data_IF_534272588931
#
_entry.id   IF_534272588931
#
_cell.length_a   1.000
_cell.length_b   1.000
_cell.length_c   1.000
_cell.angle_alpha   90.00
_cell.angle_beta   90.00
_cell.angle_gamma   90.00
#
_symmetry.space_group_name_H-M   'P 1'
#
loop_
_entity.id
_entity.type
_entity.pdbx_description
1 polymer ?
#
# COMPACT_ATOMS: atom_id res chain seq x y z
N UNK A 1 21.55 24.98 16.49
CA UNK A 1 19.98 24.23 16.41
C UNK A 1 20.31 23.64 15.47
N UNK A 2 19.58 22.18 15.68
CA UNK A 2 19.49 21.03 14.32
C UNK A 2 17.92 22.09 13.80
N UNK A 3 17.88 22.00 12.36
CA UNK A 3 16.58 22.50 11.60
C UNK A 3 15.37 21.81 11.96
N UNK A 4 13.99 22.26 12.03
CA UNK A 4 12.89 21.30 12.03
C UNK A 4 13.20 19.73 11.06
N UNK A 5 13.08 20.16 9.93
CA UNK A 5 13.68 19.03 8.88
C UNK A 5 14.64 18.57 9.35
N UNK A 6 15.91 18.44 10.12
CA UNK A 6 16.83 17.58 10.32
C UNK A 6 16.09 16.62 11.26
N UNK A 7 15.52 17.35 12.61
CA UNK A 7 15.21 16.26 13.71
C UNK A 7 13.71 15.71 12.55
N UNK A 8 13.39 15.92 12.23
CA UNK A 8 11.96 15.06 11.29
C UNK A 8 13.04 13.57 10.98
N UNK A 9 14.26 13.93 9.68
CA UNK A 9 14.59 12.72 9.23
C UNK A 9 15.44 12.07 10.24
N UNK A 10 15.59 12.78 11.73
CA UNK A 10 16.15 11.76 12.53
C UNK A 10 15.40 10.69 12.85
N UNK A 11 14.05 11.41 13.51
CA UNK A 11 12.79 10.63 13.69
C UNK A 11 12.76 9.38 13.03
N UNK A 12 12.76 9.54 11.58
CA UNK A 12 11.78 8.51 10.92
C UNK A 12 13.05 7.45 10.45
N UNK A 13 14.42 7.84 10.20
CA UNK A 13 15.62 6.93 10.48
C UNK A 13 15.57 5.69 11.79
N UNK A 14 15.47 6.67 12.72
CA UNK A 14 15.14 5.99 14.10
C UNK A 14 14.40 4.63 14.13
N UNK A 15 13.49 4.40 13.17
CA UNK A 15 12.31 3.87 12.90
C UNK A 15 12.13 2.55 11.62
N UNK A 16 13.06 3.46 10.64
CA UNK A 16 13.61 2.11 9.76
C UNK A 16 14.67 1.75 10.20
N UNK A 17 14.41 0.16 10.63
CA UNK A 17 14.73 -0.43 11.94
C UNK A 17 16.13 -1.23 10.49
N UNK A 18 17.28 -1.55 10.33
CA UNK A 18 18.00 -2.34 9.56
C UNK A 18 16.84 -3.48 9.51
N UNK A 19 16.98 -4.74 8.51
CA UNK A 19 16.32 -6.18 8.62
C UNK A 19 16.42 -6.82 10.23
N UNK A 20 15.73 -7.36 11.08
CA UNK A 20 15.98 -7.53 11.92
C UNK A 20 16.18 -8.99 12.05
N UNK A 21 17.20 -9.39 12.24
CA UNK A 21 17.92 -10.75 12.47
C UNK A 21 16.94 -11.50 12.60
N UNK A 22 15.94 -12.70 12.19
CA UNK A 22 15.13 -13.61 12.60
C UNK A 22 15.76 -13.67 14.14
N UNK A 23 14.82 -14.23 15.02
CA UNK A 23 14.81 -14.66 16.42
C UNK A 23 14.83 -16.04 16.67
N UNK A 24 13.97 -16.83 15.21
CA UNK A 24 13.84 -18.10 15.04
C UNK A 24 15.38 -18.66 14.56
N UNK A 25 15.69 -19.99 15.33
CA UNK A 25 16.49 -20.76 14.62
C UNK A 25 15.92 -21.14 13.65
N UNK A 26 16.48 -21.94 12.77
CA UNK A 26 15.84 -22.92 11.56
C UNK A 26 15.34 -23.94 12.19
N UNK A 27 15.56 -24.62 13.08
CA UNK A 27 14.61 -25.66 13.58
C UNK A 27 13.56 -24.81 14.32
N UNK A 28 13.49 -24.02 15.22
CA UNK A 28 12.92 -23.32 15.45
C UNK A 28 11.02 -22.65 14.14
N UNK A 29 12.13 -22.37 13.11
CA UNK A 29 11.34 -21.91 12.02
C UNK A 29 10.85 -22.86 10.96
N UNK A 30 11.04 -23.86 11.14
CA UNK A 30 10.67 -25.39 10.59
C UNK A 30 9.34 -25.59 11.41
N UNK A 31 9.36 -25.81 12.56
CA UNK A 31 8.61 -25.87 13.64
C UNK A 31 7.51 -24.72 13.14
N UNK A 32 7.86 -23.29 13.13
CA UNK A 32 6.71 -22.53 13.65
C UNK A 32 5.74 -22.78 12.20
N UNK A 33 7.02 -23.03 10.61
CA UNK A 33 5.98 -23.13 9.50
C UNK A 33 4.97 -24.39 9.41
N UNK A 34 5.34 -25.40 10.30
CA UNK A 34 4.41 -26.51 10.40
C UNK A 34 3.50 -26.20 11.04
N UNK A 35 3.28 -25.17 12.36
CA UNK A 35 2.31 -24.88 13.26
C UNK A 35 1.87 -24.30 12.61
N UNK A 36 1.85 -22.85 11.97
CA UNK A 36 1.36 -22.03 11.54
C UNK A 36 0.24 -22.70 10.42
N UNK A 37 0.57 -23.66 9.05
CA UNK A 37 0.09 -23.90 8.04
C UNK A 37 -1.00 -25.08 8.95
N UNK A 38 -0.76 -25.97 10.00
CA UNK A 38 -2.04 -26.54 10.68
C UNK A 38 -2.77 -25.80 11.09
N UNK A 39 -2.91 -24.32 11.44
CA UNK A 39 -3.49 -23.42 12.23
C UNK A 39 -4.13 -23.25 11.23
N UNK A 40 -3.87 -22.72 10.02
CA UNK A 40 -4.78 -21.96 8.75
C UNK A 40 -4.93 -22.92 7.90
N UNK A 41 -4.80 -23.98 8.06
CA UNK A 41 -5.90 -24.59 7.63
C UNK A 41 -6.90 -25.53 8.21
N UNK A 42 -6.59 -25.41 9.21
CA UNK A 42 -8.13 -25.67 10.48
C UNK A 42 -9.14 -24.56 10.22
N UNK A 43 -8.19 -23.39 10.26
CA UNK A 43 -9.36 -21.88 10.40
C UNK A 43 -10.19 -21.95 9.35
N UNK A 44 -11.62 -21.75 9.54
CA UNK A 44 -12.29 -22.12 8.29
C UNK A 44 -12.43 -21.04 7.40
N UNK A 45 -12.34 -21.10 6.33
CA UNK A 45 -12.25 -20.08 5.41
C UNK A 45 -13.39 -19.77 4.77
N UNK A 46 -14.17 -19.36 5.86
CA UNK A 46 -15.37 -18.91 5.70
C UNK A 46 -15.19 -17.34 6.25
N UNK A 47 -16.60 -16.61 5.52
CA UNK A 47 -16.02 -15.26 5.58
C UNK A 47 -16.93 -15.08 6.87
N UNK A 48 -15.67 -13.88 7.34
CA UNK A 48 -15.71 -13.75 9.07
C UNK A 48 -17.18 -12.48 8.85
N UNK A 49 -18.24 -12.71 9.57
CA UNK A 49 -19.56 -12.45 9.53
C UNK A 49 -20.16 -11.51 8.36
N UNK A 50 -19.48 -12.38 7.07
CA UNK A 50 -20.00 -11.80 5.55
C UNK A 50 -19.14 -10.43 5.21
N UNK A 51 -18.11 -10.75 5.85
CA UNK A 51 -16.93 -9.06 5.63
C UNK A 51 -15.90 -9.53 4.72
N UNK A 52 -14.83 -10.85 4.83
CA UNK A 52 -13.71 -11.39 4.12
C UNK A 52 -13.59 -12.17 4.98
N UNK A 53 -12.57 -12.73 4.24
CA UNK A 53 -11.78 -14.76 5.02
C UNK A 53 -10.67 -14.64 5.25
N UNK A 54 -10.47 -14.65 7.05
CA UNK A 54 -9.35 -13.95 7.62
C UNK A 54 -8.47 -14.64 7.33
N UNK A 55 -8.59 -16.31 7.35
CA UNK A 55 -7.33 -17.06 7.51
C UNK A 55 -6.51 -17.30 5.83
N UNK A 56 -7.52 -16.55 4.77
CA UNK A 56 -6.75 -16.62 3.62
C UNK A 56 -6.00 -15.03 3.73
N UNK A 57 -6.40 -13.85 4.26
CA UNK A 57 -6.16 -12.50 4.65
C UNK A 57 -4.66 -12.78 5.19
N UNK A 58 -4.24 -13.79 6.00
CA UNK A 58 -3.16 -14.03 6.38
C UNK A 58 -2.24 -14.88 5.70
N UNK A 59 -3.03 -16.19 5.35
CA UNK A 59 -1.98 -17.17 4.46
C UNK A 59 -1.53 -16.61 3.29
N UNK A 60 -2.43 -15.37 2.31
CA UNK A 60 -2.13 -14.67 1.28
C UNK A 60 -0.66 -14.00 1.92
N UNK A 61 -0.98 -13.25 2.83
CA UNK A 61 0.17 -12.04 3.18
C UNK A 61 1.61 -12.92 3.45
N UNK A 62 1.65 -13.89 4.65
CA UNK A 62 3.23 -15.18 4.02
C UNK A 62 3.47 -15.32 3.31
N UNK A 63 2.41 -15.74 1.83
CA UNK A 63 3.09 -16.18 0.87
C UNK A 63 3.61 -15.45 0.12
N UNK A 64 3.21 -13.72 0.37
CA UNK A 64 3.87 -12.99 -0.93
C UNK A 64 4.72 -12.11 0.05
N UNK A 65 4.68 -11.91 1.03
CA UNK A 65 6.45 -11.77 2.17
C UNK A 65 7.55 -12.03 1.87
N UNK A 66 8.40 -11.63 1.88
CA UNK A 66 10.14 -11.75 1.84
C UNK A 66 10.57 -12.73 2.88
N UNK A 67 10.42 -11.37 4.19
CA UNK A 67 10.69 -11.68 5.21
C UNK A 67 9.64 -12.71 5.73
N UNK A 68 9.61 -14.22 5.84
CA UNK A 68 8.65 -14.72 6.33
C UNK A 68 8.57 -15.33 8.10
N UNK A 69 9.84 -15.32 8.14
CA UNK A 69 10.48 -15.65 9.77
C UNK A 69 10.12 -14.62 10.39
N UNK A 70 10.08 -13.59 10.17
CA UNK A 70 9.66 -12.39 10.34
C UNK A 70 8.28 -11.94 10.87
N UNK A 71 7.48 -12.59 9.94
CA UNK A 71 6.16 -12.72 10.17
C UNK A 71 5.56 -13.63 10.98
N UNK A 72 6.12 -15.03 11.18
CA UNK A 72 5.95 -16.08 11.73
C UNK A 72 6.37 -15.40 13.45
N UNK A 73 6.92 -14.79 13.52
CA UNK A 73 7.89 -13.96 14.56
C UNK A 73 6.34 -13.45 15.10
N UNK A 74 5.82 -12.42 14.32
CA UNK A 74 5.02 -11.29 14.46
C UNK A 74 3.79 -12.37 14.69
N UNK A 75 3.09 -13.13 14.23
CA UNK A 75 2.20 -14.25 13.94
C UNK A 75 1.83 -14.32 15.30
N UNK A 76 3.18 -15.29 15.45
CA UNK A 76 3.27 -16.38 17.07
C UNK A 76 3.11 -15.32 18.01
N UNK A 77 4.12 -14.18 17.97
CA UNK A 77 4.00 -13.08 19.46
C UNK A 77 2.46 -12.33 19.74
N UNK A 78 1.71 -12.33 18.63
CA UNK A 78 0.23 -11.91 18.87
C UNK A 78 -0.65 -13.25 19.55
N UNK A 79 -0.80 -13.99 19.20
CA UNK A 79 -0.93 -15.39 19.16
C UNK A 79 -0.46 -15.49 20.87
N UNK A 80 0.77 -15.01 21.02
CA UNK A 80 1.11 -16.00 22.37
C UNK A 80 0.18 -14.41 23.52
N UNK A 81 0.47 -13.62 23.11
CA UNK A 81 -0.28 -12.20 24.31
C UNK A 81 -1.79 -12.30 24.11
N UNK A 82 -1.83 -13.03 23.26
CA UNK A 82 -4.05 -12.76 23.79
C UNK A 82 -4.35 -14.24 23.47
N UNK A 83 -4.00 -15.33 23.68
CA UNK A 83 -4.03 -16.81 24.09
C UNK A 83 -3.07 -17.22 25.63
N UNK A 84 -2.82 -17.10 25.56
CA UNK A 84 -2.22 -17.48 27.43
C UNK A 84 -2.26 -16.08 27.90
N UNK A 85 -2.66 -16.76 29.19
CA UNK A 85 -3.33 -15.67 30.25
C UNK A 85 -1.84 -15.18 30.59
N UNK A 86 -1.81 -13.76 31.34
CA UNK A 86 -0.46 -13.89 32.36
C UNK A 86 0.45 -14.50 32.67
N UNK A 87 -0.29 -15.15 34.11
CA UNK A 87 -0.43 -15.68 35.07
C UNK A 87 0.52 -17.28 34.22
N UNK A 88 0.17 -17.82 33.44
CA UNK A 88 0.46 -19.03 32.74
C UNK A 88 2.14 -18.51 32.14
N UNK A 89 2.54 -17.73 31.53
CA UNK A 89 3.08 -17.31 31.12
C UNK A 89 4.68 -17.12 31.82
N UNK A 90 5.69 -18.50 30.87
CA UNK A 90 6.79 -18.84 32.16
C UNK A 90 7.86 -17.60 31.72
N UNK A 91 9.00 -18.11 32.19
CA UNK A 91 10.42 -16.79 32.15
C UNK A 91 11.40 -17.72 30.66
N UNK A 92 11.03 -18.75 29.57
CA UNK A 92 11.36 -19.32 28.62
C UNK A 92 11.18 -18.60 27.47
N UNK A 93 11.96 -18.92 26.52
CA UNK A 93 11.43 -18.43 25.10
C UNK A 93 10.03 -18.36 24.68
N UNK A 94 9.96 -17.45 24.21
CA UNK A 94 8.41 -17.38 24.17
C UNK A 94 7.73 -18.62 22.90
N UNK A 95 8.91 -18.28 21.99
CA UNK A 95 8.54 -19.62 21.03
C UNK A 95 8.32 -21.10 21.33
N UNK A 96 9.28 -20.85 22.33
CA UNK A 96 9.62 -22.72 23.01
C UNK A 96 7.68 -23.04 23.76
N UNK A 97 7.48 -21.70 24.02
CA UNK A 97 5.65 -21.68 25.19
C UNK A 97 5.19 -21.82 24.57
N UNK A 98 4.66 -21.24 23.35
CA UNK A 98 3.91 -21.10 21.64
C UNK A 98 3.76 -22.56 21.30
N UNK A 99 4.99 -23.34 21.18
CA UNK A 99 4.96 -24.80 20.70
C UNK A 99 4.76 -25.44 21.44
N UNK A 100 4.78 -25.68 22.58
CA UNK A 100 4.55 -26.12 24.12
C UNK A 100 3.01 -26.37 24.02
N UNK A 101 2.15 -25.08 24.05
CA UNK A 101 1.04 -24.76 24.07
C UNK A 101 0.07 -25.44 22.88
N UNK A 102 0.68 -25.33 21.95
CA UNK A 102 0.43 -26.16 20.17
C UNK A 102 0.44 -27.66 20.33
N UNK A 103 1.35 -28.07 20.81
CA UNK A 103 1.88 -29.07 20.63
C UNK A 103 0.84 -30.31 20.23
N UNK A 104 -0.48 -30.15 20.68
CA UNK A 104 -1.44 -31.30 21.04
C UNK A 104 -2.56 -30.61 20.53
N UNK A 105 -2.38 -29.58 19.69
CA UNK A 105 -3.85 -28.82 19.23
C UNK A 105 -4.69 -29.72 18.50
N UNK A 106 -4.54 -31.10 17.63
CA UNK A 106 -5.26 -31.85 16.85
C UNK A 106 -6.07 -32.53 18.18
N UNK A 107 -5.78 -32.65 19.46
CA UNK A 107 -6.37 -33.39 20.27
C UNK A 107 -7.47 -32.39 21.41
N UNK A 108 -7.23 -31.48 21.16
CA UNK A 108 -7.90 -30.08 22.02
C UNK A 108 -9.65 -30.20 21.67
N UNK A 109 -10.16 -29.66 22.88
CA UNK A 109 -11.81 -29.52 22.50
C UNK A 109 -12.22 -28.66 21.78
N UNK A 110 -12.88 -28.98 21.06
CA UNK A 110 -13.89 -27.74 20.06
C UNK A 110 -13.81 -26.36 20.65
N UNK A 111 -14.48 -26.16 21.95
CA UNK A 111 -13.93 -24.85 22.50
C UNK A 111 -12.81 -24.25 22.56
N UNK A 112 -11.93 -25.00 22.72
CA UNK A 112 -10.47 -24.18 22.81
C UNK A 112 -9.97 -24.02 21.79
N UNK A 113 -10.39 -24.96 20.46
CA UNK A 113 -9.93 -24.21 18.98
C UNK A 113 -10.49 -23.27 19.08
N UNK A 114 -11.99 -23.10 18.97
CA UNK A 114 -12.84 -22.09 18.79
C UNK A 114 -12.05 -20.77 19.36
N UNK A 115 -11.51 -20.70 20.32
CA UNK A 115 -10.80 -19.34 21.25
C UNK A 115 -9.17 -19.27 20.18
N UNK A 116 -9.15 -20.49 19.76
CA UNK A 116 -7.92 -19.93 19.20
C UNK A 116 -7.83 -19.54 17.66
N UNK A 117 -9.58 -19.85 17.10
CA UNK A 117 -9.54 -19.48 15.61
C UNK A 117 -10.21 -17.62 15.91
N UNK A 118 -10.51 -17.66 16.94
CA UNK A 118 -10.86 -16.30 17.05
C UNK A 118 -10.10 -15.77 17.30
N UNK A 119 -8.64 -16.05 18.11
CA UNK A 119 -7.52 -14.97 18.47
C UNK A 119 -6.84 -14.63 16.74
N UNK A 120 -7.06 -15.51 15.61
CA UNK A 120 -6.21 -15.95 14.53
C UNK A 120 -7.00 -14.86 13.73
N UNK A 121 -8.50 -15.16 13.55
CA UNK A 121 -9.62 -13.80 12.95
C UNK A 121 -9.35 -12.43 13.39
N UNK A 122 -8.74 -12.32 14.78
CA UNK A 122 -8.36 -11.10 15.15
C UNK A 122 -7.19 -10.57 14.46
N UNK A 123 -6.59 -11.49 14.48
CA UNK A 123 -5.00 -11.21 14.08
C UNK A 123 -5.01 -10.49 12.80
N UNK A 124 -6.06 -11.10 12.00
CA UNK A 124 -6.66 -10.62 10.46
C UNK A 124 -7.31 -9.15 11.00
N UNK A 125 -8.01 -9.11 11.71
CA UNK A 125 -8.14 -8.09 11.92
C UNK A 125 -7.68 -6.71 12.14
N UNK A 126 -6.37 -6.95 13.03
CA UNK A 126 -5.28 -6.15 13.23
C UNK A 126 -4.58 -6.20 12.14
N UNK A 127 -4.47 -6.69 11.39
CA UNK A 127 -3.23 -6.66 9.94
C UNK A 127 -4.74 -5.54 9.08
N UNK A 128 -5.98 -5.75 8.76
CA UNK A 128 -6.77 -4.85 8.20
C UNK A 128 -6.82 -3.38 9.03
N UNK A 129 -6.84 -3.12 10.03
CA UNK A 129 -6.97 -2.04 10.99
C UNK A 129 -5.50 -1.02 10.65
N UNK A 130 -4.47 -1.88 10.84
CA UNK A 130 -3.24 -1.12 11.21
C UNK A 130 -2.74 -0.91 9.85
N UNK A 131 -3.02 -1.98 8.73
CA UNK A 131 -2.27 -1.85 7.43
C UNK A 131 -3.35 -1.99 6.50
N UNK A 132 -4.16 -2.95 6.13
CA UNK A 132 -4.79 -2.47 4.63
C UNK A 132 -5.45 -1.48 4.40
N UNK A 133 -6.38 -0.98 5.24
CA UNK A 133 -7.61 0.09 5.34
C UNK A 133 -6.71 1.25 5.69
N UNK A 134 -6.02 1.76 6.69
CA UNK A 134 -4.72 2.63 5.78
C UNK A 134 -4.37 3.28 4.91
N UNK A 135 -3.70 1.97 4.59
CA UNK A 135 -3.17 2.21 2.98
C UNK A 135 -3.50 2.48 2.04
N UNK A 136 -5.12 1.97 1.88
CA UNK A 136 -6.02 1.97 1.01
C UNK A 136 -6.75 3.36 0.65
N UNK A 137 -6.86 3.43 2.14
CA UNK A 137 -7.75 5.01 2.52
C UNK A 137 -6.78 6.41 2.04
N UNK A 138 -5.04 6.03 2.06
CA UNK A 138 -4.33 6.85 1.78
C UNK A 138 -3.83 7.03 -0.18
N UNK A 139 -4.05 5.87 -0.32
CA UNK A 139 -3.70 5.85 -2.10
C UNK A 139 -4.54 6.61 -3.00
N UNK A 140 -5.98 6.62 -2.90
CA UNK A 140 -6.59 7.61 -3.69
C UNK A 140 -6.42 8.81 -3.40
N UNK A 141 -5.80 9.33 -2.59
CA UNK A 141 -5.87 10.57 -2.06
C UNK A 141 -4.53 11.05 -2.23
N UNK A 142 -3.72 11.55 -3.36
CA UNK A 142 -2.71 11.74 -3.62
C UNK A 142 -2.84 13.19 -3.83
N UNK A 143 -2.52 14.25 -2.97
CA UNK A 143 -2.58 15.78 -3.44
C UNK A 143 -2.01 16.07 -4.94
N UNK A 144 -3.11 16.17 -5.29
CA UNK A 144 -2.69 17.03 -6.82
C UNK A 144 -2.26 18.50 -6.65
N UNK A 145 -1.76 18.96 -7.65
CA UNK A 145 -1.43 20.75 -7.37
C UNK A 145 -2.35 21.52 -8.43
N UNK A 146 -3.13 22.41 -7.73
CA UNK A 146 -4.20 23.05 -8.62
C UNK A 146 -3.15 23.65 -9.56
N UNK A 147 -3.87 23.97 -11.08
CA UNK A 147 -2.81 24.80 -11.58
C UNK A 147 -2.60 26.30 -11.78
N UNK A 148 -3.73 26.83 -10.38
CA UNK A 148 -3.13 28.04 -9.74
C UNK A 148 -2.29 27.54 -8.46
N UNK A 149 -1.77 26.84 -7.94
CA UNK A 149 -0.79 26.80 -6.96
C UNK A 149 1.16 25.90 -8.24
N UNK A 150 0.66 26.12 -9.08
CA UNK A 150 1.82 26.11 -10.06
C UNK A 150 1.96 27.10 -10.55
N UNK A 151 1.22 27.98 -10.56
CA UNK A 151 2.14 29.54 -10.90
C UNK A 151 2.46 30.30 -10.17
N UNK A 152 2.02 29.99 -8.81
CA UNK A 152 2.63 31.22 -7.03
C UNK A 152 3.54 30.90 -7.31
N UNK A 153 4.19 29.79 -7.57
CA UNK A 153 5.07 28.53 -6.82
C UNK A 153 7.16 29.55 -7.25
N UNK A 154 7.01 30.56 -7.75
CA UNK A 154 8.75 30.68 -7.61
C UNK A 154 9.16 31.20 -6.54
N UNK A 155 8.53 31.33 -5.65
CA UNK A 155 9.14 31.86 -4.16
C UNK A 155 8.70 31.03 -2.64
N UNK A 156 8.09 29.92 -3.01
CA UNK A 156 7.62 29.46 -1.96
C UNK A 156 8.49 28.68 -0.89
N UNK A 157 8.22 28.61 0.33
CA UNK A 157 9.17 28.30 1.43
C UNK A 157 9.22 26.56 0.97
N UNK A 158 10.33 25.87 1.19
CA UNK A 158 10.76 23.78 1.01
C UNK A 158 9.98 23.35 1.94
N UNK A 159 8.38 23.47 1.30
CA UNK A 159 7.16 22.53 2.20
C UNK A 159 6.90 21.49 0.74
N UNK A 160 5.85 20.48 1.49
CA UNK A 160 5.19 19.40 1.01
C UNK A 160 4.69 19.45 -0.64
N UNK A 161 4.00 20.42 -0.33
CA UNK A 161 3.63 20.97 -1.79
C UNK A 161 4.49 21.78 -2.71
N UNK A 162 5.64 21.88 -2.68
CA UNK A 162 6.59 22.11 -3.83
C UNK A 162 7.32 21.03 -4.02
N UNK A 163 7.48 19.64 -3.35
CA UNK A 163 8.09 18.59 -3.45
C UNK A 163 6.88 18.29 -4.15
N UNK A 164 5.86 17.61 -3.85
CA UNK A 164 4.48 17.35 -4.62
C UNK A 164 4.47 18.19 -6.64
N UNK A 165 4.35 19.19 -6.40
CA UNK A 165 4.95 20.04 -7.82
C UNK A 165 5.69 19.79 -8.69
N UNK A 166 7.29 19.75 -7.74
CA UNK A 166 8.52 18.91 -8.27
C UNK A 166 8.03 17.50 -8.90
N UNK A 167 7.39 16.67 -8.61
CA UNK A 167 7.69 15.29 -8.33
C UNK A 167 6.47 15.63 -9.75
N UNK A 168 5.24 15.98 -9.74
CA UNK A 168 4.25 15.77 -11.16
C UNK A 168 5.36 16.22 -12.11
N UNK A 169 6.22 17.34 -12.02
CA UNK A 169 6.75 17.75 -13.06
C UNK A 169 7.92 16.93 -13.68
N UNK A 170 8.49 16.17 -12.69
CA UNK A 170 9.58 14.81 -13.42
C UNK A 170 8.57 13.88 -13.61
N UNK A 171 7.64 13.61 -13.12
CA UNK A 171 6.82 11.81 -13.67
C UNK A 171 6.26 12.45 -15.43
N UNK A 172 5.88 13.44 -15.28
CA UNK A 172 5.11 14.04 -16.52
C UNK A 172 6.30 13.67 -17.84
N UNK A 173 7.35 14.47 -17.27
CA UNK A 173 8.89 14.16 -18.43
C UNK A 173 9.12 13.12 -18.21
N UNK A 174 8.92 12.48 -16.89
CA UNK A 174 9.75 11.01 -17.25
C UNK A 174 8.95 10.25 -18.42
N UNK A 175 7.59 10.22 -18.17
CA UNK A 175 7.01 9.46 -18.79
C UNK A 175 6.08 10.28 -20.18
N UNK A 176 6.95 11.13 -21.02
CA UNK A 176 6.78 11.77 -22.33
C UNK A 176 5.30 12.23 -22.02
N UNK A 177 4.67 12.65 -21.09
CA UNK A 177 3.24 13.78 -20.95
C UNK A 177 2.41 11.99 -20.85
N UNK A 178 3.02 10.65 -20.42
CA UNK A 178 1.67 9.78 -20.98
C UNK A 178 1.59 9.44 -20.31
N UNK A 179 -0.08 8.68 -19.97
CA UNK A 179 -0.37 7.90 -19.23
C UNK A 179 0.51 6.48 -19.22
N UNK A 180 0.91 5.99 -17.94
CA UNK A 180 2.14 4.88 -18.36
C UNK A 180 0.84 3.66 -18.63
N UNK A 181 -0.23 3.19 -18.34
CA UNK A 181 -1.05 2.07 -18.84
C UNK A 181 -1.89 3.05 -20.13
N UNK A 182 -2.33 3.58 -20.73
CA UNK A 182 -3.43 4.50 -21.90
C UNK A 182 -2.62 4.48 -22.60
N UNK A 183 -1.59 5.11 -22.34
CA UNK A 183 -0.57 6.20 -23.54
C UNK A 183 -1.59 7.32 -23.89
N UNK A 184 -2.56 7.56 -23.30
CA UNK A 184 -3.08 8.82 -23.54
C UNK A 184 -1.92 9.66 -22.84
N UNK A 185 -1.97 10.84 -23.77
CA UNK A 185 -1.26 12.01 -23.74
C UNK A 185 -2.21 13.28 -22.75
N UNK A 186 -1.22 13.99 -22.09
CA UNK A 186 -1.41 15.02 -21.03
C UNK A 186 -2.45 16.34 -22.35
N UNK A 187 -3.10 16.39 -22.07
CA UNK A 187 -4.22 17.55 -22.44
C UNK A 187 -3.94 18.84 -22.37
N UNK A 188 -3.25 18.98 -20.75
CA UNK A 188 -2.93 20.32 -20.53
C UNK A 188 -1.86 21.00 -21.10
N UNK A 189 -0.75 19.53 -21.08
CA UNK A 189 0.20 19.46 -22.38
C UNK A 189 0.07 20.25 -23.26
N UNK A 190 -0.63 19.42 -24.18
CA UNK A 190 -1.21 19.10 -25.14
C UNK A 190 -1.63 20.62 -25.44
N UNK A 191 -2.44 21.38 -24.83
CA UNK A 191 -3.19 22.94 -25.39
C UNK A 191 -1.73 24.19 -25.03
N UNK A 192 -1.51 23.70 -24.40
CA UNK A 192 -0.02 25.17 -23.46
C UNK A 192 0.93 24.37 -25.17
N UNK A 193 1.49 23.35 -25.71
CA UNK A 193 2.16 23.23 -27.19
C UNK A 193 1.63 23.78 -28.09
N UNK A 194 0.39 23.85 -28.16
CA UNK A 194 -0.51 24.10 -29.65
C UNK A 194 -0.56 25.80 -29.47
N UNK A 195 -0.79 26.35 -28.26
CA UNK A 195 -0.79 27.71 -27.99
C UNK A 195 0.11 28.29 -28.24
N UNK A 196 1.60 27.40 -29.00
CA UNK A 196 2.77 28.49 -28.92
C UNK A 196 3.30 27.95 -30.36
N UNK A 197 2.66 27.15 -30.62
CA UNK A 197 2.96 26.36 -32.51
C UNK A 197 2.29 25.48 -32.42
N UNK A 198 1.16 25.36 -33.39
CA UNK A 198 0.34 24.58 -33.98
C UNK A 198 0.69 23.40 -35.03
N UNK A 199 1.93 23.39 -35.09
CA UNK A 199 2.73 22.01 -35.51
C UNK A 199 3.55 21.42 -34.09
N UNK A 200 3.21 21.43 -32.99
CA UNK A 200 4.20 20.90 -32.16
C UNK A 200 3.60 19.48 -32.26
N UNK A 201 4.63 19.13 -31.53
CA UNK A 201 4.80 16.96 -31.46
C UNK A 201 4.65 16.79 -29.92
N UNK A 202 4.44 15.68 -29.96
CA UNK A 202 4.60 15.19 -28.33
C UNK A 202 6.16 14.70 -28.64
N UNK A 203 6.63 14.35 -27.14
CA UNK A 203 7.98 13.29 -26.89
C UNK A 203 8.44 12.25 -27.77
N UNK A 204 7.56 11.21 -28.63
CA UNK A 204 7.57 10.64 -29.41
C UNK A 204 7.51 11.16 -31.13
N UNK A 205 7.78 12.29 -31.16
CA UNK A 205 8.10 12.91 -32.18
C UNK A 205 6.69 13.07 -33.77
N UNK A 206 5.42 12.78 -32.44
CA UNK A 206 4.25 12.85 -33.42
C UNK A 206 3.57 13.99 -33.51
N UNK A 207 2.97 14.45 -34.22
CA UNK A 207 2.11 16.27 -34.75
C UNK A 207 0.90 15.68 -33.90
N UNK A 208 0.99 16.78 -32.52
CA UNK A 208 -0.36 16.57 -31.64
C UNK A 208 -1.45 16.96 -32.18
N UNK A 209 -1.79 17.49 -33.85
CA UNK A 209 -3.31 17.82 -33.95
C UNK A 209 -3.15 17.14 -34.73
N UNK A 210 -2.88 15.61 -35.59
CA UNK A 210 -2.72 14.63 -35.96
C UNK A 210 -3.48 13.18 -35.15
N UNK A 211 -3.32 13.92 -33.95
CA UNK A 211 -3.88 12.49 -32.96
C UNK A 211 -4.94 13.03 -32.61
N UNK A 212 -6.27 11.78 -32.30
CA UNK A 212 -7.81 11.43 -32.11
C UNK A 212 -7.81 12.23 -30.65
N UNK A 213 -8.88 13.14 -30.61
CA UNK A 213 -9.17 13.35 -29.28
C UNK A 213 -9.41 12.80 -28.43
N UNK A 214 -9.80 11.63 -28.77
CA UNK A 214 -10.01 9.96 -27.54
C UNK A 214 -8.61 10.02 -27.15
N UNK A 215 -7.13 10.47 -27.69
CA UNK A 215 -5.76 10.39 -27.34
C UNK A 215 -5.24 11.33 -26.03
N UNK A 216 -6.10 11.88 -25.81
CA UNK A 216 -5.61 13.60 -24.97
C UNK A 216 -6.72 13.02 -23.08
N UNK A 217 -6.31 12.68 -22.16
CA UNK A 217 -6.24 13.41 -21.05
C UNK A 217 -5.79 14.17 -20.12
N UNK A 218 -6.34 14.50 -19.31
CA UNK A 218 -5.74 14.94 -17.91
C UNK A 218 -4.87 14.10 -17.11
N UNK A 219 -3.88 14.10 -17.05
CA UNK A 219 -2.96 13.33 -16.48
C UNK A 219 -2.75 13.78 -14.57
N UNK A 220 -2.31 12.61 -13.94
CA UNK A 220 -2.42 13.16 -12.50
C UNK A 220 -1.02 11.75 -11.86
N UNK A 221 -0.50 12.32 -11.01
CA UNK A 221 0.81 11.39 -10.48
C UNK A 221 0.46 11.02 -9.02
N UNK A 222 0.44 9.27 -9.33
CA UNK A 222 -0.16 8.48 -7.98
C UNK A 222 1.47 8.13 -7.77
N UNK A 223 1.17 8.07 -6.07
CA UNK A 223 2.10 7.36 -5.25
C UNK A 223 2.11 5.94 -5.59
N UNK A 224 3.25 5.20 -5.38
CA UNK A 224 3.13 3.55 -5.28
C UNK A 224 2.95 3.81 -4.21
N UNK A 225 3.17 4.35 -3.07
CA UNK A 225 3.27 3.89 -1.41
C UNK A 225 3.13 5.36 -1.02
N UNK A 226 1.85 5.23 -0.77
CA UNK A 226 1.08 6.48 -0.23
C UNK A 226 1.86 7.43 0.32
N UNK A 227 2.03 8.42 0.33
CA UNK A 227 2.74 9.94 0.71
C UNK A 227 2.57 9.88 2.33
N UNK A 228 0.96 9.65 2.63
CA UNK A 228 0.84 9.72 4.33
C UNK A 228 1.22 8.94 5.13
N UNK A 229 2.04 7.39 4.84
CA UNK A 229 2.66 6.40 5.54
C UNK A 229 4.07 7.14 5.64
N UNK A 230 4.34 8.35 4.93
CA UNK A 230 5.74 8.36 5.96
C UNK A 230 6.05 9.86 6.70
N UNK A 231 4.86 10.41 6.74
CA UNK A 231 4.61 12.17 7.21
C UNK A 231 4.17 11.92 8.55
N UNK A 232 4.52 12.53 9.11
CA UNK A 232 4.63 13.04 10.84
C UNK A 232 3.63 14.20 10.75
N UNK A 233 2.29 13.87 11.09
CA UNK A 233 1.57 15.44 11.83
C UNK A 233 2.52 16.58 12.16
N UNK A 234 1.80 18.01 11.90
CA UNK A 234 2.64 19.37 12.40
C UNK A 234 2.91 19.19 13.76
N UNK A 235 1.29 18.73 14.13
CA UNK A 235 1.42 18.83 16.46
C UNK A 235 2.48 17.71 16.82
N UNK A 236 2.85 16.59 15.86
CA UNK A 236 3.66 15.36 16.84
C UNK A 236 5.25 15.67 16.53
N UNK A 237 5.97 15.27 17.01
CA UNK A 237 7.15 14.71 17.15
C UNK A 237 7.95 13.53 16.70
N UNK A 238 6.91 12.31 16.47
CA UNK A 238 7.17 10.71 16.01
C UNK A 238 5.70 10.73 15.58
N UNK A 239 5.51 9.41 14.94
CA UNK A 239 4.78 8.98 13.97
C UNK A 239 4.05 7.69 14.92
N UNK A 240 2.85 8.28 14.80
CA UNK A 240 1.46 7.29 15.39
C UNK A 240 1.77 5.72 15.20
N UNK A 241 1.44 5.13 16.63
CA UNK A 241 2.00 3.82 16.68
C UNK A 241 1.48 3.01 15.43
N UNK A 242 0.19 3.45 14.78
CA UNK A 242 -0.46 2.92 13.76
C UNK A 242 0.38 2.95 12.57
N UNK A 243 1.31 4.37 12.37
CA UNK A 243 2.11 4.28 10.95
C UNK A 243 3.12 3.23 11.25
N UNK A 244 3.71 3.26 12.80
CA UNK A 244 4.74 2.15 13.19
C UNK A 244 4.35 1.01 13.08
N UNK A 245 3.20 0.44 13.50
CA UNK A 245 2.63 -0.95 12.90
C UNK A 245 2.84 -1.09 11.29
N UNK A 246 2.11 -0.29 10.53
CA UNK A 246 2.06 -0.54 9.02
C UNK A 246 3.51 -0.23 8.26
N UNK A 247 4.38 0.48 8.70
CA UNK A 247 5.89 0.88 7.97
C UNK A 247 6.36 -0.65 8.23
N UNK A 248 6.45 -1.37 9.72
CA UNK A 248 7.09 -2.83 10.25
C UNK A 248 5.89 -3.77 9.11
N UNK A 249 5.20 -3.80 8.86
CA UNK A 249 4.47 -4.51 7.99
C UNK A 249 4.77 -4.65 6.84
N UNK A 250 5.06 -3.23 6.47
CA UNK A 250 5.85 -3.06 5.02
C UNK A 250 7.04 -4.07 5.17
N UNK A 251 8.09 -3.46 5.76
CA UNK A 251 9.32 -3.97 6.03
C UNK A 251 9.30 -5.36 5.65
N UNK A 252 8.29 -6.52 6.16
CA UNK A 252 7.96 -7.69 6.11
C UNK A 252 7.90 -8.11 4.16
N UNK A 253 7.20 -7.37 3.65
CA UNK A 253 7.49 -7.23 2.36
C UNK A 253 8.62 -7.12 1.53
N UNK A 254 9.34 -6.66 1.69
CA UNK A 254 10.30 -6.72 1.40
C UNK A 254 11.51 -5.25 2.15
N UNK A 255 12.41 -5.59 3.09
CA UNK A 255 13.27 -4.68 4.11
C UNK A 255 13.84 -3.61 2.97
N UNK A 256 13.93 -3.92 2.03
CA UNK A 256 14.81 -2.37 1.59
C UNK A 256 13.65 -1.70 1.13
N UNK A 257 12.56 -1.37 1.47
CA UNK A 257 11.37 -0.60 1.13
C UNK A 257 11.57 1.12 1.96
N UNK A 258 11.74 0.58 2.62
CA UNK A 258 11.94 1.48 3.99
C UNK A 258 12.74 2.89 3.77
N UNK A 259 14.05 2.45 3.10
CA UNK A 259 14.87 3.55 3.08
C UNK A 259 14.17 4.64 1.41
N UNK A 260 13.76 3.24 0.74
CA UNK A 260 13.36 4.24 -0.85
C UNK A 260 11.89 5.13 -0.62
N UNK A 261 11.64 5.39 1.35
CA UNK A 261 9.95 5.88 1.62
C UNK A 261 10.45 6.56 2.53
N UNK A 262 11.46 6.81 3.12
CA UNK A 262 11.74 7.67 4.39
C UNK A 262 11.91 8.99 3.90
N UNK A 263 11.26 9.87 4.82
CA UNK A 263 11.04 11.20 4.62
C UNK A 263 11.00 11.84 3.38
N UNK A 264 11.60 12.60 2.99
CA UNK A 264 11.51 13.50 1.51
C UNK A 264 11.79 12.30 0.17
N UNK A 265 12.19 11.36 0.48
CA UNK A 265 12.27 10.19 -0.98
C UNK A 265 10.89 9.48 -0.96
N UNK A 266 9.72 9.46 0.28
CA UNK A 266 8.34 9.11 -0.39
C UNK A 266 8.24 9.61 -1.85
N UNK A 267 8.37 11.04 -1.56
CA UNK A 267 7.76 12.02 -3.07
C UNK A 267 9.14 12.12 -4.00
N UNK A 268 10.06 10.93 -4.53
CA UNK A 268 10.97 10.77 -5.28
C UNK A 268 9.85 10.34 -6.71
N UNK A 269 10.55 10.63 -7.45
CA UNK A 269 9.98 9.91 -8.93
C UNK A 269 9.81 8.12 -8.83
N UNK A 270 10.88 7.45 -8.63
CA UNK A 270 10.53 6.05 -8.25
C UNK A 270 9.82 5.32 -7.12
N UNK A 271 8.89 6.48 -7.04
CA UNK A 271 7.50 6.21 -6.17
C UNK A 271 6.21 6.52 -6.51
N UNK A 272 6.56 6.84 -7.90
CA UNK A 272 5.55 7.40 -8.35
C UNK A 272 5.05 7.16 -9.80
N UNK A 273 4.51 6.70 -10.43
CA UNK A 273 3.55 7.10 -11.93
C UNK A 273 2.61 8.04 -12.90
N UNK A 274 2.38 8.33 -13.44
CA UNK A 274 1.60 9.02 -14.67
C UNK A 274 0.60 8.39 -15.01
N UNK A 275 -0.29 8.91 -14.48
CA UNK A 275 -1.78 7.94 -14.99
C UNK A 275 -2.88 8.93 -15.09
N UNK A 276 -3.72 8.46 -15.77
CA UNK A 276 -5.31 9.18 -16.17
C UNK A 276 -6.03 9.11 -14.75
N UNK A 277 -7.11 10.35 -14.67
CA UNK A 277 -7.82 9.91 -13.11
C UNK A 277 -8.66 8.74 -12.92
N UNK A 278 -8.83 8.01 -13.99
CA UNK A 278 -9.49 6.83 -13.56
C UNK A 278 -8.51 5.71 -13.41
N UNK A 279 -7.48 5.23 -14.27
CA UNK A 279 -6.21 4.73 -13.71
C UNK A 279 -5.67 4.84 -12.37
N UNK A 280 -5.54 6.43 -12.08
CA UNK A 280 -5.20 6.69 -10.54
C UNK A 280 -5.90 5.90 -9.40
N UNK A 281 -7.33 6.05 -9.66
CA UNK A 281 -8.27 6.03 -9.17
C UNK A 281 -8.01 3.92 -8.70
N UNK A 282 -8.13 3.33 -9.89
CA UNK A 282 -8.01 2.32 -10.03
C UNK A 282 -6.52 1.45 -9.35
N UNK A 283 -5.63 2.07 -9.45
CA UNK A 283 -4.33 1.95 -8.71
C UNK A 283 -4.33 2.13 -7.01
N UNK A 284 -4.83 3.08 -6.96
CA UNK A 284 -4.83 3.46 -5.31
C UNK A 284 -6.19 2.56 -4.51
N UNK A 285 -6.89 2.26 -5.52
CA UNK A 285 -7.81 0.75 -4.91
C UNK A 285 -7.54 -0.39 -4.99
N UNK A 286 -6.08 -0.48 -5.19
CA UNK A 286 -5.07 -2.02 -5.55
C UNK A 286 -6.79 -2.88 -6.85
N UNK A 287 -6.86 -2.24 -7.70
CA UNK A 287 -8.05 -2.79 -8.50
C UNK A 287 -7.06 -2.89 -9.58
N UNK A 288 -6.26 -2.47 -9.94
CA UNK A 288 -4.65 -2.53 -11.04
C UNK A 288 -3.74 -3.10 -10.67
N UNK A 289 -2.47 -3.60 -11.19
CA UNK A 289 -1.33 -3.97 -10.45
C UNK A 289 -0.20 -4.26 -11.67
N UNK A 290 0.78 -4.27 -11.29
CA UNK A 290 1.99 -4.07 -12.83
C UNK A 290 2.66 -5.43 -12.06
N UNK A 291 2.88 -6.44 -12.86
CA UNK A 291 3.54 -7.85 -12.36
C UNK A 291 5.32 -7.40 -13.72
N UNK A 292 6.46 -7.65 -13.43
CA UNK A 292 7.25 -7.79 -13.79
C UNK A 292 7.08 -9.40 -14.71
N UNK A 293 6.82 -9.62 -16.58
CA UNK A 293 6.81 -10.22 -17.06
C UNK A 293 8.30 -11.35 -17.12
N UNK A 294 9.23 -10.93 -17.03
CA UNK A 294 10.69 -11.50 -16.78
C UNK A 294 11.43 -10.69 -16.12
N UNK A 295 12.21 -11.21 -14.98
CA UNK A 295 13.05 -11.05 -14.21
C UNK A 295 14.31 -10.05 -15.20
N UNK A 296 14.70 -10.54 -15.98
CA UNK A 296 16.13 -10.35 -16.85
C UNK A 296 15.79 -9.00 -17.63
N UNK A 297 14.20 -8.88 -18.12
CA UNK A 297 14.40 -7.65 -18.92
C UNK A 297 13.47 -6.53 -17.80
N UNK A 298 14.33 -5.80 -17.85
CA UNK A 298 13.93 -4.28 -16.68
C UNK A 298 13.11 -3.69 -17.28
N UNK A 299 12.09 -3.12 -16.58
CA UNK A 299 11.17 -1.97 -16.90
C UNK A 299 9.75 -2.77 -17.89
N UNK A 300 10.17 -4.02 -18.27
CA UNK A 300 8.46 -4.75 -19.15
C UNK A 300 7.74 -4.59 -18.12
N UNK A 301 6.41 -4.37 -17.80
CA UNK A 301 5.59 -5.09 -16.90
C UNK A 301 4.25 -5.42 -17.95
N UNK A 302 3.55 -6.51 -17.28
CA UNK A 302 2.16 -6.62 -17.71
C UNK A 302 0.91 -5.90 -16.55
N UNK A 303 0.33 -5.43 -17.24
CA UNK A 303 -0.29 -4.16 -16.22
C UNK A 303 -1.88 -5.13 -16.59
N UNK A 304 -2.53 -5.77 -15.13
CA UNK A 304 -3.88 -6.22 -15.15
C UNK A 304 -4.33 -5.64 -14.20
N UNK A 305 -5.80 -6.35 -14.03
CA UNK A 305 -6.70 -5.89 -12.94
C UNK A 305 -7.28 -7.18 -12.38
N UNK A 306 -7.63 -6.70 -10.65
CA UNK A 306 -7.98 -7.82 -9.87
C UNK A 306 -9.86 -7.76 -10.47
N UNK A 307 -9.98 -7.02 -11.37
CA UNK A 307 -11.66 -7.39 -11.49
C UNK A 307 -11.85 -8.20 -12.59
N UNK A 308 -12.73 -9.70 -12.07
CA UNK A 308 -12.86 -10.88 -13.16
C UNK A 308 -14.17 -10.77 -14.00
N UNK A 309 -15.02 -9.68 -13.15
CA UNK A 309 -16.68 -9.83 -14.10
C UNK A 309 -16.29 -9.25 -15.48
N UNK A 310 -16.38 -9.90 -16.66
CA UNK A 310 -16.29 -9.59 -18.13
C UNK A 310 -16.46 -7.74 -18.71
N UNK A 311 -18.06 -7.80 -18.04
CA UNK A 311 -18.63 -6.88 -18.64
C UNK A 311 -18.30 -5.19 -17.52
N UNK A 312 -17.10 -5.56 -16.55
CA UNK A 312 -16.57 -4.35 -15.44
C UNK A 312 -15.42 -4.39 -15.93
N UNK A 313 -14.73 -5.12 -16.68
CA UNK A 313 -13.31 -5.20 -16.85
C UNK A 313 -12.97 -4.28 -18.01
N UNK A 314 -11.78 -3.67 -18.27
CA UNK A 314 -11.50 -2.73 -19.23
C UNK A 314 -10.68 -3.86 -20.07
N UNK A 315 -11.21 -3.12 -21.44
CA UNK A 315 -11.11 -4.29 -22.60
C UNK A 315 -9.50 -4.27 -22.69
N UNK A 316 -8.91 -2.60 -21.92
CA UNK A 316 -7.32 -3.04 -22.30
C UNK A 316 -6.37 -4.16 -21.91
N UNK A 317 -6.86 -4.59 -20.32
CA UNK A 317 -6.22 -5.61 -19.60
C UNK A 317 -6.31 -7.07 -20.69
N UNK A 318 -5.12 -7.71 -20.47
CA UNK A 318 -4.11 -7.34 -20.04
C UNK A 318 -3.10 -6.81 -20.82
N UNK A 319 -2.05 -5.90 -20.36
CA UNK A 319 -1.67 -4.71 -21.37
C UNK A 319 0.05 -4.89 -21.16
N UNK A 320 1.13 -5.12 -22.13
CA UNK A 320 2.02 -4.79 -21.43
C UNK A 320 2.66 -3.79 -21.84
N UNK A 321 3.79 -2.88 -21.29
CA UNK A 321 4.18 -1.86 -21.07
C UNK A 321 5.77 -1.66 -20.93
N UNK A 322 6.48 -0.88 -21.57
CA UNK A 322 7.86 -0.76 -21.10
C UNK A 322 7.16 1.03 -20.63
N UNK A 323 8.06 0.71 -18.82
CA UNK A 323 8.47 1.90 -18.50
C UNK A 323 9.33 3.01 -18.62
N UNK A 324 8.89 4.32 -19.16
CA UNK A 324 10.19 4.46 -19.84
C UNK A 324 11.39 5.27 -18.83
N UNK A 325 12.40 5.72 -19.15
CA UNK A 325 13.50 6.34 -18.75
C UNK A 325 13.17 7.93 -19.39
N UNK A 326 13.77 9.06 -18.31
CA UNK A 326 13.94 10.10 -18.96
C UNK A 326 15.36 10.16 -19.96
N UNK A 327 14.65 10.89 -21.12
CA UNK A 327 16.00 11.13 -22.04
C UNK A 327 17.59 11.23 -21.87
N UNK A 328 17.44 11.79 -20.45
CA UNK A 328 19.09 12.21 -20.20
C UNK A 328 19.14 11.32 -18.92
N UNK A 329 18.41 10.41 -18.84
CA UNK A 329 18.63 9.73 -17.39
C UNK A 329 18.21 10.35 -15.92
N UNK A 330 18.20 11.21 -16.09
CA UNK A 330 18.06 12.23 -14.82
C UNK A 330 17.16 12.19 -13.95
N UNK A 331 16.16 11.35 -14.32
CA UNK A 331 14.92 11.21 -13.63
C UNK A 331 14.68 9.54 -13.45
N UNK A 332 14.85 8.94 -11.95
CA UNK A 332 14.23 7.72 -12.00
C UNK A 332 13.19 7.18 -12.41
N UNK A 333 13.12 5.72 -12.62
CA UNK A 333 12.04 5.09 -13.29
C UNK A 333 11.33 4.26 -11.88
N UNK A 334 9.79 4.23 -12.09
CA UNK A 334 9.25 3.68 -10.73
C UNK A 334 10.10 2.34 -10.46
N UNK A 335 10.32 2.39 -9.10
CA UNK A 335 10.84 1.14 -8.19
C UNK A 335 10.32 -0.30 -8.77
N UNK A 336 10.98 -1.33 -9.02
CA UNK A 336 10.31 -2.67 -9.18
C UNK A 336 10.00 -3.32 -7.63
N UNK A 337 11.03 -2.64 -6.89
CA UNK A 337 10.52 -3.17 -5.38
C UNK A 337 8.97 -2.88 -4.96
N UNK A 338 8.98 -1.42 -5.27
CA UNK A 338 7.56 -0.72 -5.18
C UNK A 338 6.50 -1.61 -5.55
N UNK A 339 6.80 -1.35 -6.94
CA UNK A 339 5.46 -2.16 -7.83
C UNK A 339 5.29 -3.62 -7.29
N UNK A 340 6.06 -4.54 -7.02
CA UNK A 340 6.21 -5.69 -6.39
C UNK A 340 5.06 -5.63 -5.18
N UNK A 341 5.64 -5.14 -4.26
CA UNK A 341 4.62 -5.03 -2.97
C UNK A 341 2.97 -4.24 -3.07
N UNK A 342 2.92 -3.44 -4.36
CA UNK A 342 1.53 -3.09 -4.97
C UNK A 342 1.36 -3.77 -5.29
N UNK A 343 1.47 -4.95 -6.09
CA UNK A 343 0.92 -5.60 -6.71
C UNK A 343 0.58 -7.16 -5.74
N UNK A 344 1.04 -7.17 -4.79
CA UNK A 344 1.16 -8.28 -3.75
C UNK A 344 0.36 -8.08 -2.50
N UNK A 345 0.21 -7.01 -2.28
CA UNK A 345 -1.28 -6.15 -1.82
C UNK A 345 -2.80 -6.26 -2.49
N UNK A 346 -2.43 -5.82 -3.80
CA UNK A 346 -3.85 -6.10 -4.67
C UNK A 346 -4.31 -7.11 -4.71
N UNK A 347 -3.40 -8.53 -4.97
CA UNK A 347 -3.90 -9.92 -4.86
C UNK A 347 -4.27 -10.36 -3.35
N UNK A 348 -3.78 -9.92 -2.08
CA UNK A 348 -4.38 -10.21 -0.93
C UNK A 348 -5.53 -9.15 -0.64
N UNK A 349 -5.55 -8.66 -0.99
CA UNK A 349 -6.89 -7.97 -1.21
C UNK A 349 -7.89 -8.54 -1.69
N UNK A 350 -7.62 -9.18 -2.59
CA UNK A 350 -8.67 -9.80 -3.47
C UNK A 350 -8.96 -10.77 -3.33
N UNK A 351 -8.05 -12.03 -3.22
CA UNK A 351 -8.46 -13.54 -2.74
C UNK A 351 -9.05 -13.47 -0.86
N UNK A 352 -8.68 -13.01 -0.39
CA UNK A 352 -9.69 -12.62 0.85
C UNK A 352 -10.84 -12.14 0.73
N UNK A 353 -10.82 -11.36 0.06
CA UNK A 353 -12.09 -10.66 0.36
C UNK A 353 -12.49 -9.22 0.78
N UNK A 354 -10.47 -9.03 1.10
CA UNK A 354 -10.55 -7.63 2.33
C UNK A 354 -10.72 -6.13 1.68
N UNK A 355 -10.53 -6.69 0.42
CA UNK A 355 -10.30 -5.16 -0.48
C UNK A 355 -11.99 -4.59 -0.51
N UNK A 356 -12.83 -5.23 -0.64
CA UNK A 356 -14.24 -4.67 -1.17
C UNK A 356 -14.92 -5.04 0.58
N UNK A 357 -14.31 -5.62 1.24
CA UNK A 357 -14.87 -4.83 2.78
C UNK A 357 -14.12 -3.61 3.29
N UNK A 358 -13.31 -3.79 2.80
CA UNK A 358 -12.66 -2.04 3.13
C UNK A 358 -12.88 -0.84 2.50
N UNK A 359 -13.56 -1.13 1.18
CA UNK A 359 -13.86 -0.20 0.20
C UNK A 359 -15.61 0.58 0.77
N UNK A 360 -16.48 -1.01 1.42
CA UNK A 360 -17.42 -0.85 1.94
C UNK A 360 -17.59 0.37 3.54
N UNK A 361 -16.61 -0.47 4.12
CA UNK A 361 -16.31 0.62 5.35
C UNK A 361 -15.65 1.64 4.84
N UNK A 362 -14.99 2.60 4.13
CA UNK A 362 -14.52 3.54 3.73
C UNK A 362 -15.66 4.00 3.15
N UNK A 363 -16.28 3.83 2.21
CA UNK A 363 -17.65 4.41 2.05
C UNK A 363 -18.46 4.54 3.15
N UNK A 364 -19.06 3.77 4.19
CA UNK A 364 -19.91 4.13 5.02
C UNK A 364 -19.25 5.13 6.30
N UNK A 365 -18.02 4.86 6.39
CA UNK A 365 -17.55 6.11 6.41
C UNK A 365 -17.69 7.58 6.04
N UNK A 366 -17.52 7.91 4.54
CA UNK A 366 -17.09 8.94 4.16
C UNK A 366 -18.71 9.63 4.18
N UNK A 367 -19.75 9.06 3.81
CA UNK A 367 -21.81 9.28 3.99
C UNK A 367 -22.13 9.56 5.50
N UNK A 368 -21.41 9.28 6.55
CA UNK A 368 -22.09 9.21 7.59
C UNK A 368 -23.08 9.01 8.19
N UNK A 369 -23.77 7.74 7.23
CA UNK A 369 -24.85 7.37 7.42
C UNK A 369 -24.47 5.97 8.34
N UNK A 370 -24.95 6.11 9.24
CA UNK A 370 -25.42 4.77 10.41
C UNK A 370 -26.29 4.09 9.35
N UNK A 371 -26.71 3.07 9.30
CA UNK A 371 -27.13 1.91 8.75
C UNK A 371 -28.41 1.79 10.09
N UNK A 372 -29.48 1.81 10.04
CA UNK A 372 -30.37 1.73 10.35
C UNK A 372 -30.95 0.08 11.08
N UNK A 373 -29.82 -1.15 10.59
CA UNK A 373 -30.40 -2.18 11.21
C UNK A 373 -29.10 -3.10 11.52
N UNK A 374 -28.11 -1.61 12.44
CA UNK A 374 -26.79 -1.98 12.82
C UNK A 374 -26.00 -2.44 12.24
N UNK A 375 -25.87 -2.41 10.71
CA UNK A 375 -24.50 -3.47 10.33
C UNK A 375 -23.65 -2.55 10.08
N UNK A 376 -23.58 -1.43 10.05
CA UNK A 376 -22.47 0.05 10.06
C UNK A 376 -21.76 -0.70 11.42
N UNK A 377 -20.09 -0.87 11.49
CA UNK A 377 -19.53 -1.03 12.10
C UNK A 377 -18.83 0.45 13.30
N UNK A 378 -19.93 1.07 13.78
CA UNK A 378 -19.42 1.99 14.89
C UNK A 378 -17.90 2.06 15.35
N UNK A 379 -17.96 1.02 16.11
CA UNK A 379 -16.40 1.15 16.80
C UNK A 379 -15.41 1.67 15.89
N UNK A 380 -15.11 0.35 14.50
CA UNK A 380 -13.91 0.87 13.88
C UNK A 380 -14.20 2.39 12.99
N UNK A 381 -15.44 2.72 12.80
CA UNK A 381 -15.34 4.12 12.46
C UNK A 381 -14.92 4.98 13.76
N UNK A 382 -14.73 4.79 14.71
CA UNK A 382 -14.86 6.03 15.92
C UNK A 382 -13.30 5.66 15.56
N UNK A 383 -12.26 4.49 16.08
CA UNK A 383 -11.06 4.30 15.95
C UNK A 383 -10.24 5.36 14.85
N UNK A 384 -10.87 5.09 13.38
CA UNK A 384 -10.26 4.72 12.26
C UNK A 384 -10.32 7.06 12.21
N UNK A 385 -11.23 7.37 12.62
CA UNK A 385 -11.43 8.86 13.10
C UNK A 385 -10.38 9.59 13.87
N UNK A 386 -10.62 8.62 15.11
CA UNK A 386 -9.37 9.37 16.47
C UNK A 386 -7.92 8.90 15.95
N UNK A 387 -7.56 8.03 15.16
CA UNK A 387 -6.78 7.87 14.54
C UNK A 387 -5.17 8.46 13.53
N UNK A 388 -4.72 8.86 13.88
CA UNK A 388 -3.99 10.04 13.05
C UNK A 388 -3.77 10.10 11.31
N UNK A 389 -4.46 9.53 10.58
CA UNK A 389 -5.27 9.04 9.26
C UNK A 389 -5.66 9.65 8.99
N UNK A 390 -6.80 10.37 10.27
CA UNK A 390 -7.99 11.31 9.57
C UNK A 390 -8.07 12.43 9.35
N UNK A 391 -5.94 12.81 9.33
CA UNK A 391 -6.00 14.16 8.78
C UNK A 391 -5.80 14.29 7.12
N UNK A 392 -5.57 12.80 7.03
CA UNK A 392 -5.70 12.07 5.30
C UNK A 392 -7.19 12.44 4.69
N UNK A 393 -8.25 12.74 5.88
CA UNK A 393 -9.57 12.25 5.22
C UNK A 393 -10.32 14.26 5.67
N UNK A 394 -9.53 14.70 5.90
CA UNK A 394 -10.11 16.24 6.69
C UNK A 394 -9.48 17.13 5.16
N UNK A 395 -9.00 17.02 4.25
CA UNK A 395 -8.59 18.01 3.26
C UNK A 395 -9.76 17.97 1.73
N UNK A 396 -10.94 18.65 2.37
CA UNK A 396 -11.40 18.89 1.14
C UNK A 396 -11.38 20.33 1.39
#
# INVERSE_FOLDING_TARGET
MATAHRRHQLSLTTFIHPPRKPLLTPEESQIARSLFKTLIDYAPRRTSKGRYKPAVLIEETFERIQCRDVFLEYFFTYIYTNVIPEEERGTGSVFSQIFAYFRDFSSWSPKNKDTAMDTIDNFAEYLIDNFFMPLRASSVKTPQPTPVALSANQNAPTGTKSRVSRLRQECLKRDHYRCVVSRKFDRAEAKKRLEQNENSKDDDGELLRNQRSDQFEYLEVAHIIPHSLATVSSEESELSESKKAALYILDMFDPDIGPLIAGPEIDSPYNALTLTHNYHRLFGEFEIYFEQKDPTVERTYVIDTTEQRPFLRDPLFPVTRELHLSPELTIDPPASKLLKVHSAIAHILKLSGAGEYIERTLREMTEICVSADGSTDLGRLVTSRLGDWSNALAVF
#
